data_IF_948668801249
#
_entry.id   IF_948668801249
#
_cell.length_a   1.000
_cell.length_b   1.000
_cell.length_c   1.000
_cell.angle_alpha   90.00
_cell.angle_beta   90.00
_cell.angle_gamma   90.00
#
_symmetry.space_group_name_H-M   'P 1'
#
loop_
_entity.id
_entity.type
_entity.pdbx_description
1 polymer ?
#
# COMPACT_ATOMS: atom_id res chain seq x y z
N UNK A 1 -5.67 -14.67 15.14
CA UNK A 1 -6.05 -13.58 16.24
C UNK A 1 -6.47 -12.55 15.99
N UNK A 2 -7.81 -11.53 16.06
CA UNK A 2 -7.77 -10.15 15.92
C UNK A 2 -6.86 -9.75 16.05
N UNK A 3 -7.08 -8.37 14.90
CA UNK A 3 -6.09 -7.27 15.56
C UNK A 3 -4.39 -7.82 14.87
N UNK A 4 -4.06 -8.62 14.58
CA UNK A 4 -2.91 -8.89 14.05
C UNK A 4 -2.13 -8.36 12.79
N UNK A 5 -3.28 -8.19 11.79
CA UNK A 5 -3.10 -7.87 10.67
C UNK A 5 -4.37 -6.31 10.69
N UNK A 6 -3.66 -5.34 9.36
CA UNK A 6 -4.55 -4.35 9.21
C UNK A 6 -5.59 -4.83 8.13
N UNK A 7 -6.71 -4.51 8.21
CA UNK A 7 -7.68 -4.30 7.62
C UNK A 7 -7.31 -3.87 5.98
N UNK A 8 -7.94 -4.05 4.63
CA UNK A 8 -7.54 -3.38 3.38
C UNK A 8 -9.17 -2.78 2.61
N UNK A 9 -9.73 -3.96 3.13
CA UNK A 9 -11.16 -3.42 2.77
C UNK A 9 -11.58 -1.56 3.54
N UNK A 10 -12.13 -0.64 2.31
CA UNK A 10 -12.24 0.60 2.78
C UNK A 10 -11.22 1.68 2.92
N UNK A 11 -10.26 0.83 2.93
CA UNK A 11 -8.68 1.95 3.21
C UNK A 11 -7.77 1.82 1.68
N UNK A 12 -7.58 0.78 1.22
CA UNK A 12 -6.74 0.76 0.30
C UNK A 12 -7.55 1.44 -1.23
N UNK A 13 -8.68 1.58 -1.32
CA UNK A 13 -9.09 2.68 -2.61
C UNK A 13 -9.25 4.18 -1.83
N UNK A 14 -8.79 4.50 -0.66
CA UNK A 14 -8.69 5.90 -0.50
C UNK A 14 -7.20 6.17 -0.14
N UNK A 15 -6.57 4.89 -0.04
CA UNK A 15 -5.15 4.65 -0.42
C UNK A 15 -4.56 5.36 -1.73
N UNK A 16 -5.27 4.89 -2.66
CA UNK A 16 -4.81 4.96 -4.16
C UNK A 16 -5.27 5.70 -4.78
N UNK A 17 -6.37 7.06 -3.70
CA UNK A 17 -7.18 7.88 -4.31
C UNK A 17 -6.09 8.80 -5.09
N UNK A 18 -4.91 8.96 -4.50
CA UNK A 18 -3.39 9.87 -5.00
C UNK A 18 -2.46 9.29 -5.60
N UNK A 19 -1.64 9.81 -6.45
CA UNK A 19 -0.63 9.34 -6.98
C UNK A 19 0.62 9.02 -6.13
N UNK A 20 0.48 10.04 -4.76
CA UNK A 20 1.28 9.56 -3.96
C UNK A 20 0.93 7.97 -3.32
N UNK A 21 -0.61 7.94 -2.73
CA UNK A 21 -0.74 6.51 -2.13
C UNK A 21 -0.54 5.50 -3.36
N UNK A 22 -0.71 5.67 -4.66
CA UNK A 22 -0.79 3.85 -5.72
C UNK A 22 1.24 4.08 -5.19
N UNK A 23 2.06 5.25 -5.46
CA UNK A 23 3.60 4.67 -5.27
C UNK A 23 3.48 3.93 -3.96
N UNK A 24 2.93 4.58 -2.74
CA UNK A 24 3.28 4.04 -1.40
C UNK A 24 2.71 2.88 -1.44
N UNK A 25 1.73 2.47 -1.73
CA UNK A 25 0.89 0.71 -2.14
C UNK A 25 1.97 0.05 -3.02
N UNK A 26 2.66 0.10 -3.73
CA UNK A 26 3.70 -0.32 -4.72
C UNK A 26 4.90 -0.55 -4.21
N UNK A 27 5.06 0.31 -3.45
CA UNK A 27 6.40 0.00 -2.29
C UNK A 27 6.29 -0.80 -1.86
N UNK A 28 5.25 -0.86 -0.79
CA UNK A 28 4.65 -1.67 0.58
C UNK A 28 4.78 -3.17 -0.29
N UNK A 29 4.05 -3.59 -1.65
CA UNK A 29 3.95 -4.76 -1.87
C UNK A 29 5.67 -5.43 -2.26
N UNK A 30 6.52 -4.46 -3.24
CA UNK A 30 8.37 -5.01 -3.62
C UNK A 30 8.78 -5.07 -2.29
N UNK A 31 9.17 -3.94 -1.53
CA UNK A 31 9.57 -3.91 0.10
C UNK A 31 9.25 -4.70 1.18
N UNK A 32 8.24 -5.16 0.86
CA UNK A 32 7.31 -4.95 2.41
C UNK A 32 7.46 -3.64 3.14
N UNK A 33 6.76 -4.10 4.70
CA UNK A 33 6.75 -3.09 5.22
C UNK A 33 6.88 -3.80 6.97
N UNK A 34 8.00 -3.28 7.73
CA UNK A 34 8.01 -3.34 9.15
C UNK A 34 8.38 -2.30 10.23
N UNK A 35 7.52 -2.40 10.96
CA UNK A 35 7.61 -1.46 12.34
C UNK A 35 6.16 -0.80 12.84
N UNK A 36 5.75 -0.29 13.62
CA UNK A 36 4.35 0.12 13.84
C UNK A 36 3.98 1.18 12.88
N UNK A 37 2.49 0.81 12.49
CA UNK A 37 1.62 1.55 11.57
C UNK A 37 -0.03 1.91 12.51
N UNK A 38 -0.26 2.97 12.25
CA UNK A 38 -1.17 3.28 12.29
C UNK A 38 -2.38 3.12 11.80
N UNK A 39 -3.44 1.56 11.27
CA UNK A 39 -4.57 1.27 10.08
C UNK A 39 -6.07 1.39 10.86
N UNK A 40 -6.97 2.43 10.68
CA UNK A 40 -8.56 2.20 11.01
C UNK A 40 -8.54 2.57 12.43
N UNK A 41 -7.91 3.36 12.85
CA UNK A 41 -7.39 3.63 14.61
C UNK A 41 -7.24 2.91 15.28
N UNK A 42 -6.45 1.54 14.46
CA UNK A 42 -6.21 0.62 15.65
C UNK A 42 -4.07 0.92 14.97
N UNK A 43 -3.82 0.23 15.98
CA UNK A 43 -1.75 0.28 15.92
C UNK A 43 -1.88 -1.20 15.43
N UNK A 44 -0.65 -1.32 14.69
CA UNK A 44 -0.13 -2.87 14.04
C UNK A 44 1.62 -2.87 14.30
N UNK A 45 1.60 -3.77 15.11
CA UNK A 45 3.62 -3.51 15.12
C UNK A 45 4.05 -4.91 14.86
N UNK A 46 3.67 -5.42 13.07
CA UNK A 46 4.04 -6.46 12.63
C UNK A 46 5.12 -6.08 11.26
N UNK A 47 5.13 -7.45 10.53
CA UNK A 47 6.02 -7.91 9.49
C UNK A 47 5.37 -8.42 8.44
N UNK A 48 5.55 -7.18 7.45
CA UNK A 48 4.78 -7.85 6.54
C UNK A 48 6.02 -8.14 4.83
N UNK A 49 6.11 -9.07 4.27
CA UNK A 49 7.53 -9.58 3.94
C UNK A 49 6.96 -9.44 2.62
N UNK A 50 7.97 -8.72 1.65
CA UNK A 50 8.15 -8.18 0.43
C UNK A 50 7.62 -9.67 -0.63
N UNK A 51 6.40 -9.28 -1.52
CA UNK A 51 6.29 -9.78 -2.39
C UNK A 51 7.19 -9.62 -4.07
N UNK A 52 8.12 -8.98 -4.23
CA UNK A 52 8.95 -8.57 -5.19
C UNK A 52 8.76 -9.77 -5.80
N UNK A 53 8.79 -11.01 -5.57
CA UNK A 53 9.04 -12.63 -6.58
C UNK A 53 7.56 -12.30 -7.80
N UNK A 54 6.65 -11.81 -7.57
CA UNK A 54 5.43 -11.59 -8.33
C UNK A 54 5.74 -10.39 -9.30
N UNK A 55 5.20 -10.72 -10.86
CA UNK A 55 5.49 -10.12 -11.85
C UNK A 55 4.96 -8.67 -11.71
N UNK A 56 5.21 -7.43 -12.20
CA UNK A 56 4.30 -6.09 -12.06
C UNK A 56 3.17 -5.93 -12.42
N UNK A 57 2.77 -7.32 -13.76
CA UNK A 57 1.17 -7.09 -13.71
C UNK A 57 0.39 -7.88 -12.54
N UNK A 58 0.91 -8.77 -12.17
CA UNK A 58 0.36 -9.22 -10.87
C UNK A 58 0.34 -8.70 -9.80
N UNK A 59 1.07 -7.88 -9.75
CA UNK A 59 0.99 -6.73 -8.25
C UNK A 59 0.42 -6.05 -8.64
N UNK A 60 0.13 -5.28 -9.85
CA UNK A 60 -1.03 -4.28 -9.77
C UNK A 60 -2.57 -5.19 -10.43
N UNK A 61 -2.72 -5.81 -10.93
CA UNK A 61 -4.18 -6.68 -10.96
C UNK A 61 -3.96 -7.13 -9.22
N UNK A 62 -3.37 -7.15 -8.55
CA UNK A 62 -3.67 -7.17 -6.91
C UNK A 62 -3.75 -6.39 -6.11
N UNK A 63 -3.61 -5.38 -5.82
CA UNK A 63 -3.63 -3.92 -5.62
C UNK A 63 -5.03 -3.33 -6.45
N UNK A 64 -5.47 -3.73 -7.20
CA UNK A 64 -6.52 -2.92 -8.44
C UNK A 64 -7.23 -3.68 -7.45
N UNK A 65 -7.60 -4.78 -7.64
CA UNK A 65 -8.58 -5.92 -6.99
C UNK A 65 -8.67 -5.51 -5.66
N UNK A 66 -7.97 -5.67 -4.85
CA UNK A 66 -8.15 -5.11 -3.34
C UNK A 66 -8.87 -3.84 -3.28
N UNK A 67 -8.44 -2.81 -3.96
CA UNK A 67 -9.08 -1.39 -3.74
C UNK A 67 -10.73 -1.32 -4.55
N UNK A 68 -10.53 -2.25 -5.27
CA UNK A 68 -12.40 -2.53 -5.91
C UNK A 68 -13.11 -3.45 -4.52
N UNK A 69 -12.64 -3.95 -3.48
CA UNK A 69 -13.33 -4.47 -2.41
C UNK A 69 -13.81 -3.41 -1.36
N UNK A 70 -13.41 -1.85 -1.99
CA UNK A 70 -14.35 -1.06 -1.18
C UNK A 70 -15.80 -0.45 -1.98
N UNK A 71 -16.41 0.24 -1.44
CA UNK A 71 -17.76 1.18 -2.31
C UNK A 71 -17.47 2.10 -2.77
N UNK A 72 -16.32 2.57 -3.11
CA UNK A 72 -15.64 3.83 -4.00
C UNK A 72 -15.79 3.67 -5.46
N UNK A 73 -16.39 4.42 -6.16
CA UNK A 73 -16.75 4.62 -7.38
C UNK A 73 -16.25 5.75 -8.57
N UNK A 74 -15.62 5.61 -9.69
CA UNK A 74 -15.20 4.45 -9.70
C UNK A 74 -14.08 3.80 -8.54
N UNK A 75 -13.42 2.30 -8.49
CA UNK A 75 -12.62 2.28 -8.12
C UNK A 75 -11.46 2.65 -8.34
N UNK A 76 -10.09 2.83 -7.96
CA UNK A 76 -8.79 3.43 -8.65
C UNK A 76 -7.96 2.12 -9.12
N UNK A 77 -7.54 1.86 -10.24
CA UNK A 77 -6.60 1.22 -11.06
C UNK A 77 -5.50 1.63 -10.42
N UNK A 78 -4.26 0.80 -10.44
CA UNK A 78 -2.96 0.52 -10.28
C UNK A 78 -2.25 -0.20 -11.50
N UNK A 79 -1.59 0.52 -12.20
CA UNK A 79 -0.87 -0.21 -13.78
C UNK A 79 0.05 -0.44 -13.50
N UNK A 80 0.88 -1.22 -14.35
CA UNK A 80 1.61 -2.34 -14.27
C UNK A 80 3.25 -0.99 -14.65
N UNK A 81 2.88 -0.01 -15.17
CA UNK A 81 4.09 0.58 -15.08
C UNK A 81 4.53 1.58 -13.99
N UNK A 82 2.92 1.28 -13.28
CA UNK A 82 3.46 1.75 -11.86
C UNK A 82 4.32 1.07 -10.91
N UNK A 83 3.95 0.16 -11.26
CA UNK A 83 4.82 -1.10 -10.57
C UNK A 83 6.22 -1.25 -10.77
N UNK A 84 6.09 -1.26 -12.14
CA UNK A 84 7.99 -1.68 -12.69
C UNK A 84 8.56 0.37 -12.03
N UNK A 85 7.93 1.17 -12.45
CA UNK A 85 8.91 2.13 -11.91
C UNK A 85 8.91 2.35 -10.34
N UNK A 86 8.29 1.80 -9.76
CA UNK A 86 8.65 1.40 -8.31
C UNK A 86 9.60 0.63 -8.10
N UNK A 87 9.87 -0.27 -8.94
CA UNK A 87 10.83 -1.38 -8.97
C UNK A 87 11.95 -1.16 -9.48
N UNK A 88 12.37 0.35 -9.76
CA UNK A 88 13.49 0.92 -10.38
C UNK A 88 13.91 0.85 -8.75
N UNK A 89 13.53 2.16 -8.15
CA UNK A 89 13.63 2.36 -7.45
C UNK A 89 13.37 1.60 -5.70
N UNK A 90 14.21 0.35 -5.59
CA UNK A 90 14.15 0.03 -4.17
C UNK A 90 14.35 0.44 -3.07
N UNK A 91 13.88 0.55 -2.10
CA UNK A 91 13.47 1.46 -0.89
C UNK A 91 13.89 0.39 0.78
N UNK A 92 14.31 1.01 1.42
CA UNK A 92 14.65 0.37 2.69
C UNK A 92 13.37 0.09 3.59
N UNK A 93 12.95 -0.08 4.77
CA UNK A 93 11.88 -0.25 5.75
C UNK A 93 11.50 1.31 6.10
N UNK A 94 12.56 1.65 6.71
CA UNK A 94 12.97 3.20 7.05
C UNK A 94 12.24 4.04 5.84
N UNK A 95 12.27 4.20 5.12
CA UNK A 95 11.93 4.91 3.70
C UNK A 95 10.26 4.89 3.62
N UNK A 96 10.11 3.57 3.44
CA UNK A 96 8.75 3.29 3.26
C UNK A 96 7.71 3.84 4.93
N UNK A 97 8.34 3.53 5.87
CA UNK A 97 8.09 4.55 7.43
C UNK A 97 7.87 6.31 7.10
N UNK A 98 8.73 6.96 6.43
CA UNK A 98 8.86 7.91 6.04
C UNK A 98 8.05 8.34 4.81
N UNK A 99 8.15 7.66 3.66
CA UNK A 99 7.18 7.90 2.75
C UNK A 99 5.38 8.00 3.44
N UNK A 100 4.85 6.61 4.24
CA UNK A 100 3.64 6.44 5.39
C UNK A 100 3.34 8.02 5.93
N UNK A 101 4.04 8.49 6.59
CA UNK A 101 4.41 9.67 7.36
C UNK A 101 3.94 10.54 6.48
N UNK A 102 4.93 10.92 5.48
CA UNK A 102 4.33 11.85 4.19
C UNK A 102 2.89 12.25 3.90
N UNK A 103 2.37 10.86 3.19
CA UNK A 103 1.61 10.52 2.59
C UNK A 103 0.58 10.45 3.80
N UNK A 104 0.42 10.46 5.42
CA UNK A 104 -0.78 10.49 5.83
C UNK A 104 -0.98 12.13 6.49
N UNK A 105 0.39 12.98 6.48
CA UNK A 105 0.52 14.43 6.47
C UNK A 105 -0.32 15.06 5.22
N UNK A 106 0.00 14.69 3.98
CA UNK A 106 -0.60 15.17 3.10
C UNK A 106 -2.32 14.56 2.68
N UNK A 107 -2.03 13.78 2.39
CA UNK A 107 -3.54 12.69 2.21
C UNK A 107 -4.13 12.13 3.98
N UNK A 108 -4.56 12.31 4.75
CA UNK A 108 -4.92 11.56 5.95
C UNK A 108 -5.38 10.40 5.25
N UNK A 109 -4.32 9.00 5.88
CA UNK A 109 -4.76 7.95 5.19
C UNK A 109 -5.51 6.97 6.52
N UNK A 110 -6.74 6.22 6.44
CA UNK A 110 -7.83 5.68 7.46
C UNK A 110 -6.98 4.60 7.96
#
# INVERSE_FOLDING_TARGET
>A
MPGQFPVLKNRIDKIASSPEGKRYLADVVLNGLHGPIQAGGVTYAGFMPSLKALSDEDIAAVLTYVASLSDAKPAPTIAAEDIKAARAVPKKSSEIQAERSALNAAHPIP
#
